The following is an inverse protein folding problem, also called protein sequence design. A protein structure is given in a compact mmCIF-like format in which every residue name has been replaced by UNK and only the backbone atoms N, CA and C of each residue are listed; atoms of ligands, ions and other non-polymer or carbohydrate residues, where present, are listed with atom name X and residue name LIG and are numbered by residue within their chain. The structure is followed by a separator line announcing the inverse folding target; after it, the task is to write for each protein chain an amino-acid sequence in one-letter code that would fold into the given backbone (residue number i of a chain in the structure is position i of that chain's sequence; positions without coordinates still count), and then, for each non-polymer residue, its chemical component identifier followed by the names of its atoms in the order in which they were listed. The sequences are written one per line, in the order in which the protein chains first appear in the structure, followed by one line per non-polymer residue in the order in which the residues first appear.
data_IF_936182453182
#
_entry.id   IF_936182453182
#
_cell.length_a   1.000
_cell.length_b   1.000
_cell.length_c   1.000
_cell.angle_alpha   90.00
_cell.angle_beta   90.00
_cell.angle_gamma   90.00
#
_symmetry.space_group_name_H-M   'P 1'
#
loop_
_entity.id
_entity.type
_entity.pdbx_description
1 polymer ?
#
# COMPACT_ATOMS: atom_id res chain seq x y z
N UNK A 1 -10.35 6.05 27.23
CA UNK A 1 -9.26 6.83 27.08
C UNK A 1 -8.56 6.44 25.60
N UNK A 2 -8.20 5.45 25.23
CA UNK A 2 -7.49 5.17 23.72
C UNK A 2 -8.08 5.72 22.45
N UNK A 3 -9.42 6.18 22.50
CA UNK A 3 -9.98 6.30 21.29
C UNK A 3 -9.54 8.04 20.71
N UNK A 4 -9.68 8.94 21.38
CA UNK A 4 -9.43 10.22 21.56
C UNK A 4 -7.90 10.71 20.64
N UNK A 5 -6.59 9.94 20.86
CA UNK A 5 -5.34 10.05 20.61
C UNK A 5 -5.41 9.47 19.13
N UNK A 6 -6.16 8.52 18.64
CA UNK A 6 -5.96 7.68 17.93
C UNK A 6 -6.65 9.00 16.66
N UNK A 7 -7.78 9.07 16.90
CA UNK A 7 -8.45 10.46 15.77
C UNK A 7 -7.66 11.66 15.55
N UNK A 8 -6.96 12.61 16.65
CA UNK A 8 -6.11 13.54 16.36
C UNK A 8 -4.53 13.22 15.83
N UNK A 9 -4.46 11.77 15.91
CA UNK A 9 -2.93 11.85 14.70
C UNK A 9 -3.69 11.52 13.75
N UNK A 10 -5.07 11.02 13.02
CA UNK A 10 -5.57 10.63 11.99
C UNK A 10 -5.91 12.11 11.18
N UNK A 11 -6.43 13.38 11.73
CA UNK A 11 -6.52 14.23 11.48
C UNK A 11 -5.29 14.88 11.08
N UNK A 12 -4.53 14.83 11.51
CA UNK A 12 -2.46 15.38 11.45
C UNK A 12 -2.21 14.63 10.56
N UNK A 13 -2.25 13.48 10.45
CA UNK A 13 -1.46 12.76 9.11
C UNK A 13 -2.11 12.86 8.31
N UNK A 14 -3.36 12.37 7.63
CA UNK A 14 -4.28 12.47 6.95
C UNK A 14 -3.80 13.57 5.42
N UNK A 15 -3.94 14.62 5.94
CA UNK A 15 -4.07 15.78 5.07
C UNK A 15 -2.50 15.81 4.70
N UNK A 16 -1.36 15.47 5.19
CA UNK A 16 -0.21 15.26 4.53
C UNK A 16 0.51 14.30 3.38
N UNK A 17 1.30 14.61 2.69
CA UNK A 17 2.03 13.23 1.94
C UNK A 17 2.88 12.51 2.56
N UNK A 18 2.98 12.39 3.57
CA UNK A 18 3.89 11.35 4.37
C UNK A 18 3.80 10.41 4.03
N UNK A 19 4.29 9.02 4.11
CA UNK A 19 4.86 7.92 4.18
C UNK A 19 3.99 7.77 6.12
N UNK A 20 3.31 6.26 5.60
CA UNK A 20 3.27 6.34 7.17
C UNK A 20 3.62 4.43 7.69
N UNK A 21 4.41 4.49 8.25
CA UNK A 21 4.41 3.11 9.35
C UNK A 21 2.85 2.90 9.95
N UNK A 22 2.45 1.82 10.06
CA UNK A 22 1.22 0.88 10.58
C UNK A 22 1.70 -0.16 11.12
N UNK A 23 2.30 -0.12 12.77
CA UNK A 23 2.83 -1.47 13.28
C UNK A 23 1.47 -1.93 14.36
N UNK A 24 1.39 -3.11 14.50
CA UNK A 24 0.51 -3.77 15.66
C UNK A 24 0.15 -5.46 14.86
N UNK A 25 -0.21 -6.44 16.08
CA UNK A 25 -0.29 -7.63 15.98
C UNK A 25 -1.10 -8.05 14.27
N UNK A 26 -1.51 -8.78 14.30
CA UNK A 26 -2.15 -9.62 12.99
C UNK A 26 -3.86 -9.68 13.58
N UNK A 27 -4.36 -8.74 12.86
CA UNK A 27 -5.89 -8.88 12.74
C UNK A 27 -6.62 -7.83 13.66
N UNK A 28 -5.15 -6.86 14.14
CA UNK A 28 -5.79 -5.31 14.77
C UNK A 28 -6.24 -4.52 13.97
N UNK A 29 -6.84 -4.99 12.73
CA UNK A 29 -7.25 -3.79 11.44
C UNK A 29 -6.50 -2.95 11.30
N UNK A 30 -5.22 -3.02 11.31
CA UNK A 30 -4.38 -2.13 10.00
C UNK A 30 -5.08 -1.49 8.94
N UNK A 31 -5.14 -2.73 7.87
CA UNK A 31 -5.81 -2.18 6.86
C UNK A 31 -7.20 -1.64 6.54
N UNK A 32 -7.84 -1.32 7.93
CA UNK A 32 -9.00 -0.25 8.08
C UNK A 32 -8.42 0.95 8.58
N UNK A 33 -7.57 1.24 9.33
CA UNK A 33 -6.58 2.11 9.55
C UNK A 33 -6.24 3.21 8.20
N UNK A 34 -5.53 2.09 7.47
CA UNK A 34 -5.14 2.52 6.24
C UNK A 34 -5.89 3.51 4.98
N UNK A 35 -7.05 2.91 5.14
CA UNK A 35 -8.21 2.61 4.53
C UNK A 35 -8.82 4.31 4.72
N UNK A 36 -8.90 4.48 6.09
CA UNK A 36 -9.28 5.73 7.10
C UNK A 36 -8.62 6.82 6.67
N UNK A 37 -6.91 6.64 6.70
CA UNK A 37 -6.09 7.77 6.38
C UNK A 37 -6.21 8.03 4.74
N UNK A 38 -6.45 7.62 3.79
CA UNK A 38 -6.68 7.36 2.65
C UNK A 38 -8.26 8.11 2.49
N UNK A 39 -9.28 7.70 3.25
CA UNK A 39 -10.18 8.27 3.06
C UNK A 39 -10.71 10.18 3.68
N UNK A 40 -9.60 10.33 5.03
CA UNK A 40 -9.54 11.58 4.81
C UNK A 40 -8.52 12.57 4.63
N UNK A 41 -7.72 11.74 3.46
CA UNK A 41 -6.84 12.61 3.03
C UNK A 41 -7.26 13.60 1.70
N UNK A 42 -6.78 14.22 1.18
CA UNK A 42 -6.94 15.26 -0.19
C UNK A 42 -7.18 14.40 -1.06
N UNK A 43 -6.46 12.83 -1.00
CA UNK A 43 -6.49 11.91 -2.47
C UNK A 43 -7.78 10.93 -2.16
N UNK A 44 -8.47 11.40 -1.10
CA UNK A 44 -9.86 10.31 -0.96
C UNK A 44 -10.19 10.06 -2.20
N UNK A 45 -10.43 10.74 -3.53
CA UNK A 45 -11.22 10.64 -4.66
C UNK A 45 -10.57 9.78 -5.45
N UNK A 46 -9.32 9.29 -5.32
CA UNK A 46 -8.46 9.01 -6.12
C UNK A 46 -7.76 7.07 -5.79
N UNK A 47 -7.49 6.62 -6.68
CA UNK A 47 -7.24 4.87 -6.37
C UNK A 47 -6.46 4.89 -5.18
N UNK A 48 -7.41 4.00 -4.17
CA UNK A 48 -6.29 3.08 -2.87
C UNK A 48 -6.34 1.57 -3.50
N UNK A 49 -4.64 0.91 -3.72
CA UNK A 49 -4.26 0.16 -3.84
C UNK A 49 -3.59 -0.67 -2.36
N UNK A 50 -4.22 -1.49 -2.32
CA UNK A 50 -3.88 -3.04 -1.18
C UNK A 50 -2.89 -3.56 -1.83
N UNK A 51 -1.68 -4.26 -1.50
CA UNK A 51 -0.89 -5.24 -1.87
C UNK A 51 -0.57 -5.83 -0.54
N UNK A 52 -0.75 -7.19 -0.72
CA UNK A 52 -0.20 -8.00 0.78
C UNK A 52 0.49 -8.94 0.37
N UNK A 53 1.82 -8.63 0.59
CA UNK A 53 3.12 -9.52 0.26
C UNK A 53 3.20 -10.37 1.19
N UNK A 54 3.05 -11.39 1.86
CA UNK A 54 2.72 -12.34 2.02
C UNK A 54 2.36 -13.07 1.41
N UNK A 55 1.25 -12.83 0.14
CA UNK A 55 0.48 -13.27 -0.13
C UNK A 55 1.22 -14.19 -1.81
N UNK A 56 2.62 -12.99 -1.73
CA UNK A 56 3.06 -13.28 -3.13
C UNK A 56 4.46 -13.97 -3.36
N UNK A 57 4.93 -14.40 -4.34
CA UNK A 57 5.94 -15.30 -3.87
C UNK A 57 7.32 -13.85 -4.07
N UNK A 58 8.08 -14.00 -3.76
CA UNK A 58 9.69 -13.02 -4.13
C UNK A 58 10.13 -12.72 -5.34
N UNK A 59 9.89 -13.54 -6.57
CA UNK A 59 10.13 -13.06 -8.02
C UNK A 59 8.89 -12.45 -8.04
N UNK A 60 7.69 -12.56 -7.79
CA UNK A 60 6.58 -11.89 -8.35
C UNK A 60 6.32 -10.70 -7.23
N UNK A 61 7.03 -10.27 -6.60
CA UNK A 61 7.24 -8.82 -5.81
C UNK A 61 7.05 -7.75 -6.47
N UNK A 62 8.58 -7.61 -6.95
CA UNK A 62 9.12 -6.38 -7.78
C UNK A 62 7.99 -6.26 -8.93
N UNK A 63 7.44 -7.17 -9.43
CA UNK A 63 6.99 -7.69 -11.44
C UNK A 63 5.24 -6.72 -10.21
N UNK A 64 5.08 -7.14 -9.86
CA UNK A 64 3.78 -7.24 -8.73
C UNK A 64 3.51 -4.92 -8.62
N UNK A 65 4.70 -4.79 -8.20
CA UNK A 65 4.75 -3.40 -7.76
C UNK A 65 5.16 -2.38 -8.41
N UNK A 66 5.64 -2.89 -9.52
CA UNK A 66 6.75 -2.03 -10.36
C UNK A 66 6.27 -2.50 -11.76
N UNK A 67 5.64 -3.16 -11.56
CA UNK A 67 5.45 -3.78 -13.43
C UNK A 67 6.29 -4.63 -14.12
N UNK A 68 6.32 -5.17 -15.37
CA UNK A 68 7.57 -5.70 -15.85
C UNK A 68 7.04 -5.23 -17.77
N UNK A 69 7.89 -4.66 -18.35
CA UNK A 69 7.92 -4.94 -20.20
C UNK A 69 8.08 -6.52 -20.59
N UNK A 70 7.18 -6.39 -21.52
CA UNK A 70 6.84 -7.53 -22.73
C UNK A 70 8.40 -8.29 -22.91
N UNK A 71 9.15 -9.72 -22.03
CA UNK A 71 10.17 -10.16 -22.27
C UNK A 71 11.41 -9.82 -21.38
N UNK A 72 10.76 -9.26 -20.14
CA UNK A 72 11.64 -8.92 -19.21
C UNK A 72 12.57 -10.12 -18.04
N UNK A 73 11.52 -11.26 -18.25
CA UNK A 73 11.90 -12.40 -18.32
C UNK A 73 11.07 -14.03 -18.68
N UNK A 74 11.64 -14.90 -18.42
CA UNK A 74 10.97 -15.81 -19.01
C UNK A 74 9.34 -16.05 -18.58
N UNK A 75 8.57 -16.49 -19.20
CA UNK A 75 7.05 -15.89 -18.93
C UNK A 75 6.12 -14.12 -19.19
N UNK A 76 7.21 -13.36 -19.32
CA UNK A 76 6.34 -12.25 -19.57
C UNK A 76 5.92 -11.70 -20.79
N UNK A 77 5.12 -12.63 -21.15
CA UNK A 77 4.45 -12.79 -22.44
C UNK A 77 3.72 -11.18 -22.85
N UNK A 78 3.28 -10.20 -21.77
CA UNK A 78 2.88 -9.06 -21.80
C UNK A 78 3.37 -7.89 -21.02
N UNK A 79 2.94 -6.44 -21.25
CA UNK A 79 3.60 -5.57 -20.52
C UNK A 79 2.75 -5.17 -19.11
N UNK A 80 2.81 -5.82 -18.00
CA UNK A 80 1.91 -5.46 -16.95
C UNK A 80 2.71 -3.52 -16.25
N UNK A 81 1.07 -2.92 -15.88
CA UNK A 81 1.53 -1.79 -15.14
C UNK A 81 1.75 -2.10 -14.10
N UNK A 82 2.64 -1.87 -12.91
CA UNK A 82 2.99 -2.06 -11.82
C UNK A 82 1.09 -1.12 -10.77
N UNK A 83 1.83 -1.92 -9.42
CA UNK A 83 0.49 -1.12 -8.41
C UNK A 83 1.19 0.34 -8.03
N UNK A 84 2.45 0.88 -8.15
CA UNK A 84 2.56 2.15 -7.63
C UNK A 84 2.10 2.79 -9.01
N UNK A 85 2.32 2.78 -9.91
CA UNK A 85 1.93 3.06 -11.04
C UNK A 85 0.15 3.11 -11.48
N UNK A 86 -0.34 1.99 -11.30
CA UNK A 86 -1.86 2.38 -11.44
C UNK A 86 -2.52 2.40 -10.39
N UNK A 87 -1.58 3.44 -9.16
CA UNK A 87 -2.22 3.72 -7.94
C UNK A 87 -1.75 5.47 -8.05
N UNK A 88 -1.35 5.75 -8.94
CA UNK A 88 -0.83 7.15 -9.47
C UNK A 88 -1.64 8.44 -8.51
N UNK A 89 -1.17 9.45 -8.50
CA UNK A 89 -2.44 10.22 -7.57
C UNK A 89 -3.02 9.69 -6.52
N UNK A 90 -3.15 8.00 -5.72
CA UNK A 90 -4.21 8.14 -4.99
C UNK A 90 -3.03 7.53 -4.11
N UNK A 91 -3.11 6.44 -3.14
CA UNK A 91 -2.08 5.71 -2.11
C UNK A 91 -2.15 4.62 -2.20
N UNK A 92 -0.94 3.37 -1.95
CA UNK A 92 -0.52 2.27 -1.70
C UNK A 92 -0.77 2.29 -0.56
N UNK A 93 -1.00 0.62 -0.46
CA UNK A 93 -0.99 0.25 1.04
C UNK A 93 -0.54 -0.90 0.68
N UNK A 94 0.86 -0.99 1.93
CA UNK A 94 1.82 -2.72 1.15
C UNK A 94 1.57 -2.84 3.12
N UNK A 95 0.48 -4.39 2.82
CA UNK A 95 0.55 -4.75 3.68
C UNK A 95 1.40 -6.15 4.26
N UNK A 96 2.06 -6.02 5.60
CA UNK A 96 3.59 -7.14 5.62
C UNK A 96 4.89 -6.50 4.94
N UNK A 97 5.15 -5.42 5.00
CA UNK A 97 5.69 -5.27 4.26
C UNK A 97 7.30 -5.79 4.74
N UNK A 98 7.56 -6.41 5.66
CA UNK A 98 8.64 -6.77 6.51
C UNK A 98 8.97 -8.11 5.47
N UNK A 99 7.99 -8.92 4.46
CA UNK A 99 8.17 -10.25 3.76
C UNK A 99 8.85 -9.23 2.37
N UNK A 100 8.95 -7.84 2.28
CA UNK A 100 9.95 -7.94 0.98
C UNK A 100 11.57 -8.11 1.56
N UNK A 101 12.05 -8.84 0.39
CA UNK A 101 13.37 -9.44 0.26
C UNK A 101 14.38 -8.45 0.22
N UNK A 102 15.04 -8.38 1.45
CA UNK A 102 17.25 -7.47 1.17
C UNK A 102 17.49 -7.60 0.50
#
# INVERSE_FOLDING_TARGET
MGRSIRMELLKSIAPTNQTVLITGRTGTGKTHLAEEIHRMSPRAGARFSQVNLATLSENLIESELFGHEKGAFSGADQRRIGRLEHANGGTVFLDEIGELPL
#
